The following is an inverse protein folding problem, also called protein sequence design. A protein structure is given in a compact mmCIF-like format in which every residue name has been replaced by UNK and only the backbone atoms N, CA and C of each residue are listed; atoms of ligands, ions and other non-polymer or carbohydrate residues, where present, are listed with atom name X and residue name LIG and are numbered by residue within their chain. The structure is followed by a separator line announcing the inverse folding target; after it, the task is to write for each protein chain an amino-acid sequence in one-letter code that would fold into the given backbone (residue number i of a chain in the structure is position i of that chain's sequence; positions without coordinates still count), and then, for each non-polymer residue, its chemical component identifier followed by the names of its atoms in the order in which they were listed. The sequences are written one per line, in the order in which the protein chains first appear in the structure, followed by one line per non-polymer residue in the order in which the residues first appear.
data_IF_679026263357
#
_entry.id   IF_679026263357
#
_cell.length_a   1.000
_cell.length_b   1.000
_cell.length_c   1.000
_cell.angle_alpha   90.00
_cell.angle_beta   90.00
_cell.angle_gamma   90.00
#
_symmetry.space_group_name_H-M   'P 1'
#
loop_
_entity.id
_entity.type
_entity.pdbx_description
1 polymer ?
#
# COMPACT_ATOMS: atom_id res chain seq x y z
N UNK A 1 -5.92 -12.30 15.54
CA UNK A 1 -6.52 -12.54 14.61
C UNK A 1 -8.04 -13.20 14.25
N UNK A 2 -9.12 -12.33 14.06
CA UNK A 2 -9.81 -13.18 14.31
C UNK A 2 -10.09 -14.41 12.79
N UNK A 3 -10.88 -15.12 13.56
CA UNK A 3 -10.48 -16.30 12.49
C UNK A 3 -10.96 -16.08 10.73
N UNK A 4 -11.24 -15.17 9.89
CA UNK A 4 -12.04 -15.04 8.67
C UNK A 4 -11.50 -16.09 7.80
N UNK A 5 -12.88 -16.59 7.59
CA UNK A 5 -13.02 -17.75 6.42
C UNK A 5 -13.37 -17.47 4.92
N UNK A 6 -13.64 -17.97 4.35
CA UNK A 6 -14.19 -17.66 2.56
C UNK A 6 -15.62 -17.74 2.74
N UNK A 7 -16.00 -17.03 1.69
CA UNK A 7 -17.31 -16.58 1.88
C UNK A 7 -17.65 -15.28 3.10
N UNK A 8 -16.78 -14.79 4.20
CA UNK A 8 -17.07 -13.73 4.77
C UNK A 8 -17.18 -12.72 4.40
N UNK A 9 -18.24 -11.43 4.83
CA UNK A 9 -18.25 -10.32 4.04
C UNK A 9 -17.46 -9.32 5.36
N UNK A 10 -16.60 -8.54 4.43
CA UNK A 10 -16.31 -7.58 5.52
C UNK A 10 -16.43 -6.12 4.94
N UNK A 11 -17.02 -5.05 6.37
CA UNK A 11 -17.29 -3.85 5.99
C UNK A 11 -16.27 -3.08 6.59
N UNK A 12 -15.78 -1.62 5.71
CA UNK A 12 -14.81 -0.67 5.84
C UNK A 12 -15.71 0.51 5.95
N UNK A 13 -14.55 1.22 7.05
CA UNK A 13 -15.18 2.66 7.20
C UNK A 13 -16.61 2.45 8.55
N UNK A 14 -16.33 3.61 8.94
CA UNK A 14 -17.22 4.05 10.22
C UNK A 14 -18.90 4.13 9.77
N UNK A 15 -19.09 4.27 8.59
CA UNK A 15 -20.66 4.15 7.67
C UNK A 15 -20.33 3.06 7.15
N UNK A 16 -19.63 1.97 7.01
CA UNK A 16 -19.86 0.28 6.38
C UNK A 16 -20.18 0.75 5.19
N UNK A 17 -19.32 1.70 4.22
CA UNK A 17 -19.69 1.88 2.76
C UNK A 17 -18.84 0.80 1.60
N UNK A 18 -18.00 0.69 2.81
CA UNK A 18 -16.98 -0.37 1.37
C UNK A 18 -17.00 -1.54 1.79
N UNK A 19 -17.72 -2.77 0.81
CA UNK A 19 -17.58 -3.98 1.27
C UNK A 19 -16.79 -4.85 0.54
N UNK A 20 -16.30 -5.62 1.55
CA UNK A 20 -15.58 -7.16 0.56
C UNK A 20 -15.64 -8.18 0.99
N UNK A 21 -15.29 -8.85 0.01
CA UNK A 21 -15.65 -10.72 0.39
C UNK A 21 -14.77 -11.06 -0.24
N UNK A 22 -14.57 -12.51 0.83
CA UNK A 22 -13.00 -13.35 0.84
C UNK A 22 -13.36 -13.97 0.00
N UNK A 23 -12.66 -14.09 -0.83
CA UNK A 23 -12.63 -15.39 -1.95
C UNK A 23 -11.79 -16.48 -2.05
N UNK A 24 -10.92 -16.48 -1.44
CA UNK A 24 -9.74 -17.01 -1.06
C UNK A 24 -8.64 -16.77 -0.12
N UNK A 25 -7.72 -17.92 0.29
CA UNK A 25 -6.51 -17.78 1.18
C UNK A 25 -5.50 -17.83 0.31
N UNK A 26 -4.45 -17.26 0.35
CA UNK A 26 -3.11 -17.13 -0.19
C UNK A 26 -2.33 -18.28 0.21
N UNK A 27 -1.18 -18.67 -0.39
CA UNK A 27 -0.03 -19.53 0.36
C UNK A 27 0.66 -18.80 1.42
N UNK A 28 0.69 -17.53 1.37
CA UNK A 28 1.64 -16.55 1.98
C UNK A 28 1.09 -16.27 3.26
N UNK A 29 -0.34 -17.24 3.93
CA UNK A 29 -0.97 -16.13 4.98
C UNK A 29 -1.86 -15.03 4.95
N UNK A 30 -1.96 -14.76 3.19
CA UNK A 30 -2.68 -13.70 3.20
C UNK A 30 -4.29 -13.80 2.44
N UNK A 31 -5.36 -13.26 2.53
CA UNK A 31 -6.12 -13.58 1.98
C UNK A 31 -6.77 -13.00 0.56
N UNK A 32 -7.32 -12.86 -0.53
CA UNK A 32 -7.77 -12.43 -1.64
C UNK A 32 -8.82 -11.61 -1.31
N UNK A 33 -8.99 -10.76 -1.33
CA UNK A 33 -10.42 -9.79 -1.21
C UNK A 33 -11.60 -9.44 -2.89
N UNK A 34 -12.06 -9.21 -2.69
CA UNK A 34 -13.05 -9.07 -3.81
C UNK A 34 -14.51 -7.97 -3.03
N UNK A 35 -13.89 -6.47 -3.75
CA UNK A 35 -14.77 -5.74 -2.64
C UNK A 35 -15.97 -5.35 -4.20
N UNK A 36 -17.15 -5.06 -3.41
CA UNK A 36 -17.96 -4.91 -4.09
C UNK A 36 -18.34 -3.41 -4.00
N UNK A 37 -18.46 -2.62 -5.11
CA UNK A 37 -18.51 -1.52 -4.86
C UNK A 37 -19.34 -0.65 -6.25
N UNK A 38 -20.50 0.07 -5.77
CA UNK A 38 -21.43 -0.03 -7.03
C UNK A 38 -21.05 1.65 -7.44
N UNK A 39 -19.95 2.17 -8.01
CA UNK A 39 -19.48 3.14 -8.92
C UNK A 39 -18.32 2.93 -9.97
N UNK A 40 -17.51 3.91 -9.76
CA UNK A 40 -16.33 3.60 -11.04
C UNK A 40 -15.16 3.15 -10.39
N UNK A 41 -14.39 2.64 -11.24
CA UNK A 41 -13.07 2.17 -10.97
C UNK A 41 -12.68 3.67 -10.16
N UNK A 42 -12.55 4.68 -10.51
CA UNK A 42 -11.86 5.86 -9.92
C UNK A 42 -12.27 6.63 -8.31
N UNK A 43 -13.98 6.36 -8.35
CA UNK A 43 -14.48 6.94 -6.90
C UNK A 43 -14.08 5.35 -6.00
N UNK A 44 -14.11 3.97 -6.48
CA UNK A 44 -13.57 3.28 -5.78
C UNK A 44 -11.98 3.60 -4.69
N UNK A 45 -11.43 3.89 -5.66
CA UNK A 45 -9.63 4.07 -5.34
C UNK A 45 -9.65 5.88 -4.58
N UNK A 46 -10.79 6.73 -4.70
CA UNK A 46 -10.71 7.51 -4.11
C UNK A 46 -11.14 7.18 -2.40
N UNK A 47 -12.17 6.45 -2.76
CA UNK A 47 -12.48 5.28 -1.15
C UNK A 47 -11.76 5.27 -0.79
N UNK A 48 -10.84 4.08 -1.30
CA UNK A 48 -9.95 3.52 -0.75
C UNK A 48 -9.02 4.32 0.13
N UNK A 49 -8.29 5.82 -0.80
CA UNK A 49 -7.17 6.47 -0.38
C UNK A 49 -7.89 7.35 1.37
N UNK A 50 -9.15 7.84 0.62
CA UNK A 50 -10.00 8.36 2.25
C UNK A 50 -9.86 7.10 3.53
N UNK A 51 -10.16 6.31 3.06
CA UNK A 51 -10.18 5.26 3.88
C UNK A 51 -8.78 4.40 5.10
N UNK A 52 -7.77 4.37 4.23
CA UNK A 52 -6.52 3.86 4.01
C UNK A 52 -5.52 4.94 4.72
N UNK A 53 -4.29 4.50 5.22
CA UNK A 53 -3.91 5.07 5.89
C UNK A 53 -2.02 4.78 5.28
N UNK A 54 -0.93 5.21 5.79
CA UNK A 54 0.22 4.62 4.99
C UNK A 54 0.99 3.90 6.68
N UNK A 55 1.29 2.67 6.13
CA UNK A 55 1.68 1.39 7.03
C UNK A 55 2.90 2.03 7.67
N UNK A 56 2.79 2.41 9.02
CA UNK A 56 4.19 3.38 9.65
C UNK A 56 4.50 1.73 10.53
N UNK A 57 5.64 1.91 10.21
CA UNK A 57 6.06 0.32 11.10
C UNK A 57 6.27 0.76 12.27
N UNK A 58 6.00 -0.66 13.34
CA UNK A 58 5.34 -0.68 14.62
C UNK A 58 6.37 0.07 15.70
N UNK A 59 7.65 0.32 15.45
CA UNK A 59 8.30 1.16 16.04
C UNK A 59 7.89 2.71 16.03
N UNK A 60 7.70 3.05 15.23
CA UNK A 60 7.06 4.26 14.93
C UNK A 60 5.61 4.88 15.87
N UNK A 61 5.57 5.65 17.17
CA UNK A 61 4.60 5.85 17.89
C UNK A 61 4.01 7.07 17.66
N UNK A 62 3.70 7.91 16.43
CA UNK A 62 3.00 9.13 16.01
C UNK A 62 1.98 8.77 14.86
N UNK A 63 0.68 9.33 14.66
CA UNK A 63 0.43 9.55 13.67
C UNK A 63 0.38 9.28 12.37
N UNK A 64 -0.32 9.36 11.27
CA UNK A 64 0.64 9.51 9.96
C UNK A 64 0.56 10.68 9.80
N UNK A 65 1.59 11.43 9.29
CA UNK A 65 1.93 12.63 8.67
C UNK A 65 1.50 12.68 6.91
N UNK A 66 1.42 14.04 6.14
CA UNK A 66 1.11 13.98 5.18
C UNK A 66 2.60 13.61 4.43
N UNK A 67 3.85 14.00 4.86
CA UNK A 67 4.97 13.97 4.71
C UNK A 67 5.47 12.23 5.05
N UNK A 68 4.84 11.41 5.35
CA UNK A 68 5.09 10.21 5.63
C UNK A 68 5.00 9.42 3.78
N UNK A 69 3.61 9.85 3.59
CA UNK A 69 3.22 9.26 2.31
C UNK A 69 4.52 9.66 1.21
N UNK A 70 5.17 10.40 1.30
CA UNK A 70 6.01 11.29 0.27
C UNK A 70 7.31 10.20 0.56
N UNK A 71 7.48 9.79 1.87
CA UNK A 71 8.93 9.25 2.64
C UNK A 71 8.96 7.84 2.25
N UNK A 72 7.40 7.18 1.85
CA UNK A 72 7.28 5.87 2.05
C UNK A 72 6.88 5.41 0.37
N UNK A 73 6.57 6.46 -0.72
CA UNK A 73 6.91 6.12 -2.01
C UNK A 73 8.60 6.25 -2.48
N UNK A 74 9.29 5.15 -2.90
CA UNK A 74 10.80 5.07 -2.64
C UNK A 74 11.04 6.07 -4.01
N UNK A 75 12.09 6.20 -4.50
CA UNK A 75 12.49 6.47 -5.86
C UNK A 75 12.48 5.76 -6.38
N UNK A 76 12.71 4.40 -6.34
CA UNK A 76 12.63 3.02 -7.20
C UNK A 76 10.99 2.88 -7.15
N UNK A 77 10.22 3.39 -6.55
CA UNK A 77 8.62 2.68 -7.24
C UNK A 77 8.09 3.10 -8.36
N UNK A 78 8.10 2.39 -9.32
CA UNK A 78 7.44 2.24 -10.98
C UNK A 78 5.97 2.39 -10.63
N UNK A 79 5.55 1.25 -9.57
CA UNK A 79 4.06 1.24 -9.68
C UNK A 79 3.23 2.24 -8.17
N UNK A 80 2.04 2.49 -8.93
CA UNK A 80 1.24 3.01 -7.47
C UNK A 80 1.14 2.02 -7.15
N UNK A 81 1.40 2.17 -5.23
CA UNK A 81 0.99 1.51 -4.20
C UNK A 81 2.45 0.47 -4.05
N UNK A 82 3.11 0.60 -4.41
CA UNK A 82 4.66 0.50 -4.54
C UNK A 82 5.09 1.13 -2.92
N UNK A 83 5.03 0.37 -1.76
CA UNK A 83 5.10 1.29 -0.56
C UNK A 83 6.43 0.12 0.45
N UNK A 84 7.81 0.76 0.51
CA UNK A 84 9.02 0.14 0.73
C UNK A 84 9.13 1.23 2.76
N UNK A 85 9.12 0.46 3.18
CA UNK A 85 9.79 0.93 4.66
C UNK A 85 11.19 2.02 4.35
N UNK A 86 11.27 2.75 4.75
CA UNK A 86 12.03 4.01 4.51
C UNK A 86 13.12 3.32 5.19
N UNK A 87 14.22 2.68 4.69
CA UNK A 87 14.92 1.97 4.88
C UNK A 87 16.68 1.97 4.50
N UNK A 88 17.08 1.08 3.51
CA UNK A 88 18.07 1.44 2.32
C UNK A 88 17.98 2.74 1.58
N UNK A 89 16.65 2.24 0.83
CA UNK A 89 16.03 3.34 0.01
C UNK A 89 16.32 4.91 -0.07
N UNK A 90 16.76 5.41 0.80
CA UNK A 90 16.51 6.64 1.87
C UNK A 90 18.58 7.24 1.42
N UNK A 91 19.41 6.23 1.47
CA UNK A 91 20.26 7.01 1.31
C UNK A 91 20.72 7.23 -0.51
N UNK A 92 19.74 6.73 -1.47
CA UNK A 92 19.75 7.08 -2.81
C UNK A 92 19.31 8.57 -3.09
N UNK A 93 20.14 9.16 -3.59
CA UNK A 93 19.01 9.93 -4.87
C UNK A 93 19.16 9.95 -6.05
N UNK A 94 18.57 11.10 -6.64
CA UNK A 94 18.22 10.77 -8.05
C UNK A 94 19.80 10.91 -8.90
N UNK A 95 20.51 11.95 -8.13
CA UNK A 95 21.85 12.29 -8.58
C UNK A 95 22.99 11.35 -8.30
N UNK A 96 22.78 10.34 -7.66
CA UNK A 96 23.18 8.94 -7.23
C UNK A 96 23.08 8.10 -8.07
N UNK A 97 21.45 7.99 -8.60
CA UNK A 97 21.22 6.40 -9.37
C UNK A 97 21.46 6.98 -10.59
N UNK A 98 21.73 8.57 -11.23
CA UNK A 98 21.78 8.84 -12.80
C UNK A 98 23.57 8.22 -12.52
N UNK A 99 24.05 9.01 -11.72
CA UNK A 99 25.40 8.27 -11.56
C UNK A 99 26.15 7.17 -11.62
N UNK A 100 25.33 6.34 -11.03
CA UNK A 100 25.57 4.89 -11.50
C UNK A 100 25.14 4.00 -12.57
N UNK A 101 24.08 4.44 -13.10
CA UNK A 101 23.23 4.53 -14.91
C UNK A 101 24.22 4.96 -15.87
N UNK A 102 24.92 5.93 -15.37
CA UNK A 102 26.22 6.10 -16.64
C UNK A 102 27.42 5.26 -16.16
N UNK A 103 27.81 4.94 -15.01
CA UNK A 103 28.56 3.74 -14.95
C UNK A 103 28.17 2.37 -15.65
N UNK A 104 26.80 2.18 -15.85
CA UNK A 104 26.60 1.20 -16.78
C UNK A 104 25.42 0.21 -15.37
N UNK A 105 25.66 0.56 -14.31
CA UNK A 105 24.46 -0.35 -13.47
C UNK A 105 23.06 -0.31 -13.82
N UNK A 106 22.78 -1.38 -13.57
CA UNK A 106 20.93 -1.61 -14.20
C UNK A 106 20.67 -2.06 -13.30
N UNK A 107 18.87 -1.04 -13.15
CA UNK A 107 17.90 -1.35 -11.68
C UNK A 107 16.92 -2.50 -12.45
N UNK A 108 16.77 -2.70 -11.29
CA UNK A 108 15.44 -3.96 -12.04
C UNK A 108 14.03 -3.12 -10.88
#
# INVERSE_FOLDING_TARGET
ARKITTGNQLYFGDDETLVAEVIDNTTSRGRTLRFLYDGSYREFRLKLNELGETPLPKYIKRDVEPEDESRYQTIFAKNEGAVAAPTAGLHFSIHILKRLEIKGVNFA
#
